data_IF_611202736124
#
_entry.id   IF_611202736124
#
_cell.length_a   1.000
_cell.length_b   1.000
_cell.length_c   1.000
_cell.angle_alpha   90.00
_cell.angle_beta   90.00
_cell.angle_gamma   90.00
#
_symmetry.space_group_name_H-M   'P 1'
#
loop_
_entity.id
_entity.type
_entity.pdbx_description
1 polymer ?
#
# COMPACT_ATOMS: atom_id res chain seq x y z
N UNK A 1 -23.32 42.32 -19.98
CA UNK A 1 -21.92 41.02 -19.48
C UNK A 1 -22.07 40.19 -20.80
N UNK A 2 -20.53 40.79 -21.47
CA UNK A 2 -19.68 40.14 -22.81
C UNK A 2 -19.66 38.43 -22.54
N UNK A 3 -20.36 38.21 -23.85
CA UNK A 3 -20.20 36.98 -24.15
C UNK A 3 -18.70 35.96 -24.09
N UNK A 4 -17.49 36.51 -24.57
CA UNK A 4 -16.62 36.29 -24.42
C UNK A 4 -16.14 35.90 -22.77
N UNK A 5 -16.24 36.57 -22.10
CA UNK A 5 -16.20 36.63 -20.67
C UNK A 5 -16.35 34.90 -19.92
N UNK A 6 -17.70 34.49 -20.53
CA UNK A 6 -18.55 33.32 -20.29
C UNK A 6 -17.56 31.77 -21.06
N UNK A 7 -16.98 32.16 -21.97
CA UNK A 7 -16.08 31.67 -23.19
C UNK A 7 -14.89 31.26 -22.22
N UNK A 8 -14.37 32.31 -21.39
CA UNK A 8 -13.49 32.15 -21.09
C UNK A 8 -13.10 31.59 -20.01
N UNK A 9 -14.38 31.48 -18.77
CA UNK A 9 -14.75 31.02 -17.80
C UNK A 9 -14.62 29.40 -17.81
N UNK A 10 -15.47 29.00 -18.89
CA UNK A 10 -16.22 27.69 -19.14
C UNK A 10 -15.00 26.98 -20.04
N UNK A 11 -13.57 27.29 -20.58
CA UNK A 11 -13.10 26.69 -21.05
C UNK A 11 -11.79 27.04 -19.69
N UNK A 12 -11.70 27.38 -18.59
CA UNK A 12 -10.95 27.53 -17.34
C UNK A 12 -11.43 26.32 -16.73
N UNK A 13 -12.82 26.25 -16.36
CA UNK A 13 -13.73 24.79 -15.83
C UNK A 13 -13.28 23.89 -15.89
N UNK A 14 -12.69 23.78 -17.43
CA UNK A 14 -12.91 22.27 -18.33
C UNK A 14 -11.40 22.29 -18.18
N UNK A 15 -11.19 22.75 -18.17
CA UNK A 15 -9.18 22.68 -17.70
C UNK A 15 -8.95 21.95 -16.43
N UNK A 16 -9.88 23.18 -15.64
CA UNK A 16 -9.01 22.43 -14.14
C UNK A 16 -10.08 21.31 -13.64
N UNK A 17 -11.26 20.92 -14.34
CA UNK A 17 -12.15 19.36 -13.99
C UNK A 17 -11.47 18.25 -15.26
N UNK A 18 -10.09 18.52 -15.90
CA UNK A 18 -9.15 17.76 -16.85
C UNK A 18 -8.14 17.86 -15.89
N UNK A 19 -7.63 18.57 -15.39
CA UNK A 19 -5.89 18.32 -14.79
C UNK A 19 -6.36 17.49 -13.48
N UNK A 20 -7.70 18.42 -12.32
CA UNK A 20 -8.27 17.45 -11.38
C UNK A 20 -7.92 15.59 -11.39
N UNK A 21 -9.38 15.19 -12.57
CA UNK A 21 -8.59 13.56 -12.53
C UNK A 21 -7.88 13.17 -12.65
N UNK A 22 -6.81 14.11 -13.64
CA UNK A 22 -4.85 13.44 -14.28
C UNK A 22 -4.36 13.34 -12.63
N UNK A 23 -4.45 14.40 -11.70
CA UNK A 23 -3.54 14.42 -10.79
C UNK A 23 -4.36 13.59 -9.85
N UNK A 24 -5.64 13.40 -9.18
CA UNK A 24 -5.71 11.75 -8.74
C UNK A 24 -5.64 10.59 -9.10
N UNK A 25 -5.83 11.04 -10.40
CA UNK A 25 -4.99 9.14 -11.01
C UNK A 25 -4.08 9.03 -10.69
N UNK A 26 -2.80 10.25 -10.54
CA UNK A 26 -1.69 10.13 -10.25
C UNK A 26 -1.16 9.57 -9.14
N UNK A 27 -2.15 10.43 -8.33
CA UNK A 27 -1.62 9.78 -7.00
C UNK A 27 -1.92 8.18 -6.56
N UNK A 28 -3.13 7.96 -7.09
CA UNK A 28 -3.33 6.29 -7.09
C UNK A 28 -2.70 5.57 -7.50
N UNK A 29 -2.12 5.63 -8.78
CA UNK A 29 -1.54 4.92 -9.51
C UNK A 29 0.00 5.33 -8.41
N UNK A 30 0.50 6.01 -8.02
CA UNK A 30 1.36 6.14 -7.10
C UNK A 30 1.50 5.30 -5.98
N UNK A 31 0.29 5.40 -5.57
CA UNK A 31 -0.01 4.42 -4.20
C UNK A 31 -0.19 2.79 -4.67
N UNK A 32 -0.83 2.67 -5.84
CA UNK A 32 -0.76 1.18 -6.33
C UNK A 32 0.46 0.90 -6.49
N UNK A 33 1.52 1.52 -7.06
CA UNK A 33 3.24 1.22 -7.29
C UNK A 33 3.78 0.58 -6.24
N UNK A 34 4.00 1.38 -5.02
CA UNK A 34 4.21 1.22 -4.09
C UNK A 34 3.64 0.18 -3.23
N UNK A 35 2.71 0.11 -3.07
CA UNK A 35 1.88 -1.12 -2.35
C UNK A 35 2.30 -2.22 -3.34
N UNK A 36 2.46 -2.51 -4.49
CA UNK A 36 3.26 -3.53 -5.14
C UNK A 36 4.47 -3.93 -5.18
N UNK A 37 4.86 -2.95 -4.30
CA UNK A 37 6.92 -3.21 -4.33
C UNK A 37 6.75 -4.04 -2.73
N UNK A 38 6.00 -3.28 -2.08
CA UNK A 38 5.40 -3.90 -0.59
C UNK A 38 5.31 -5.47 -0.90
N UNK A 39 4.22 -5.72 -1.21
CA UNK A 39 3.76 -7.21 -1.58
C UNK A 39 4.86 -8.02 -1.99
N UNK A 40 5.16 -7.38 -2.89
CA UNK A 40 6.78 -8.36 -3.39
C UNK A 40 7.74 -8.30 -2.20
N UNK A 41 8.40 -8.00 -1.24
CA UNK A 41 8.76 -7.93 -0.33
C UNK A 41 8.29 -8.88 0.71
N UNK A 42 7.15 -8.77 0.66
CA UNK A 42 6.71 -9.90 1.79
C UNK A 42 6.41 -11.17 1.18
N UNK A 43 6.18 -11.26 -0.02
CA UNK A 43 5.98 -12.71 -0.19
C UNK A 43 7.31 -13.05 -0.55
N UNK A 44 8.34 -12.21 -0.96
CA UNK A 44 10.17 -12.87 -1.18
C UNK A 44 10.04 -13.07 0.61
N UNK A 45 9.92 -12.25 1.51
CA UNK A 45 10.21 -12.42 2.93
C UNK A 45 9.86 -14.00 3.17
N UNK A 46 8.29 -14.33 3.17
CA UNK A 46 7.95 -15.55 3.34
C UNK A 46 8.82 -16.69 2.54
N UNK A 47 8.78 -16.65 1.57
CA UNK A 47 9.71 -17.73 0.76
C UNK A 47 11.07 -17.69 1.39
N UNK A 48 11.78 -16.67 1.75
CA UNK A 48 13.02 -16.95 2.15
C UNK A 48 12.78 -17.25 3.67
N UNK A 49 11.88 -16.93 4.68
CA UNK A 49 11.83 -17.12 6.31
C UNK A 49 11.14 -18.98 6.31
N UNK A 50 10.84 -19.27 5.03
CA UNK A 50 10.26 -20.58 4.93
C UNK A 50 11.84 -21.71 4.54
N UNK A 51 12.45 -21.08 3.46
CA UNK A 51 13.56 -21.62 3.80
C UNK A 51 14.39 -21.94 4.43
N UNK A 52 14.25 -21.30 5.49
CA UNK A 52 15.39 -20.78 6.95
C UNK A 52 14.28 -21.71 7.73
N UNK A 53 13.27 -22.16 7.69
CA UNK A 53 12.65 -22.69 8.92
C UNK A 53 12.03 -21.88 10.00
N UNK A 54 12.00 -20.45 9.45
CA UNK A 54 11.11 -19.14 10.67
C UNK A 54 10.16 -19.33 10.06
N UNK A 55 9.27 -20.17 9.41
CA UNK A 55 7.82 -20.10 9.33
C UNK A 55 7.34 -20.97 10.51
N UNK A 56 6.05 -20.90 11.55
CA UNK A 56 5.23 -21.59 11.92
C UNK A 56 4.84 -22.60 11.30
N UNK A 57 5.36 -24.32 11.52
CA UNK A 57 4.91 -25.40 10.63
C UNK A 57 3.08 -25.48 10.94
N UNK A 58 2.77 -25.28 11.55
CA UNK A 58 1.28 -25.58 12.25
C UNK A 58 0.12 -24.51 11.25
N UNK A 59 0.56 -23.27 10.94
CA UNK A 59 -0.20 -22.57 9.45
C UNK A 59 -0.39 -23.13 8.27
N UNK A 60 0.49 -24.60 8.52
CA UNK A 60 0.03 -25.26 6.49
C UNK A 60 0.99 -24.65 5.90
N UNK A 61 0.51 -25.47 4.56
CA UNK A 61 1.97 -25.04 3.68
C UNK A 61 2.30 -23.65 3.15
N UNK A 62 2.98 -23.50 2.90
CA UNK A 62 3.66 -21.57 2.41
C UNK A 62 3.05 -21.57 1.40
N UNK A 63 2.94 -22.41 0.13
CA UNK A 63 2.79 -22.12 -1.09
C UNK A 63 1.09 -21.65 -1.21
N UNK A 64 0.25 -22.05 0.11
CA UNK A 64 -1.24 -21.75 0.10
C UNK A 64 -0.89 -20.24 0.40
N UNK A 65 -0.05 -20.13 1.21
CA UNK A 65 -0.26 -18.12 1.82
C UNK A 65 0.82 -17.62 0.60
N UNK A 66 1.50 -17.95 -0.31
CA UNK A 66 2.08 -17.09 -1.25
C UNK A 66 0.70 -16.70 -2.46
N UNK A 67 0.37 -18.31 -2.57
CA UNK A 67 -0.66 -17.91 -3.40
C UNK A 67 -1.92 -16.99 -2.86
N UNK A 68 -1.96 -16.89 -1.20
CA UNK A 68 -3.50 -15.90 -0.96
C UNK A 68 -2.88 -14.52 -0.96
N UNK A 69 -1.93 -14.29 -0.36
CA UNK A 69 -0.80 -13.27 -0.71
C UNK A 69 -0.94 -12.63 -1.87
N UNK A 70 -0.34 -13.08 -3.13
CA UNK A 70 -0.34 -12.82 -4.86
C UNK A 70 -1.59 -12.25 -5.11
N UNK A 71 -3.05 -13.29 -4.87
CA UNK A 71 -3.95 -12.77 -5.14
C UNK A 71 -4.60 -11.40 -4.54
N UNK A 72 -4.55 -11.17 -3.00
CA UNK A 72 -4.53 -10.03 -2.21
C UNK A 72 -3.76 -8.93 -2.93
N UNK A 73 -2.52 -8.98 -3.40
CA UNK A 73 -1.88 -8.33 -3.90
C UNK A 73 -2.38 -7.58 -5.35
N UNK A 74 -2.78 -8.77 -6.14
CA UNK A 74 -3.02 -8.59 -7.55
C UNK A 74 -4.15 -7.36 -6.90
N UNK A 75 -5.49 -8.15 -6.16
CA UNK A 75 -6.64 -7.54 -6.12
C UNK A 75 -6.28 -5.79 -5.57
N UNK A 76 -5.50 -5.67 -4.59
CA UNK A 76 -5.45 -4.29 -4.20
C UNK A 76 -5.11 -3.39 -5.14
N UNK A 77 -3.96 -4.34 -5.88
CA UNK A 77 -3.11 -3.36 -6.87
C UNK A 77 -4.20 -2.86 -8.33
N UNK A 78 -5.10 -3.92 -8.55
CA UNK A 78 -5.86 -3.29 -9.40
C UNK A 78 -7.10 -3.01 -8.98
N UNK A 79 -7.84 -3.00 -7.67
CA UNK A 79 -8.54 -1.44 -7.61
C UNK A 79 -8.10 -0.55 -6.95
N UNK A 80 -6.75 -0.12 -6.77
CA UNK A 80 -6.01 0.99 -7.02
C UNK A 80 -5.92 1.56 -8.33
N UNK A 81 -5.37 0.77 -9.09
CA UNK A 81 -5.33 1.12 -10.49
C UNK A 81 -6.69 1.40 -11.04
N UNK A 82 -7.06 0.30 -11.33
CA UNK A 82 -8.75 0.86 -11.71
C UNK A 82 -9.68 1.19 -11.48
N UNK A 83 -10.11 1.14 -10.39
CA UNK A 83 -11.10 1.84 -9.67
C UNK A 83 -10.97 3.57 -9.06
N UNK A 84 -9.79 3.78 -8.65
CA UNK A 84 -9.15 4.48 -7.64
C UNK A 84 -10.17 5.49 -7.00
N UNK A 85 -10.79 4.30 -6.07
CA UNK A 85 -11.96 4.48 -5.05
C UNK A 85 -10.91 5.02 -3.86
N UNK A 86 -11.59 6.47 -3.60
CA UNK A 86 -10.61 6.45 -1.64
C UNK A 86 -11.13 5.62 -0.81
N UNK A 87 -12.54 4.33 -0.60
CA UNK A 87 -12.49 4.08 0.51
C UNK A 87 -11.51 2.78 0.28
N UNK A 88 -11.41 2.26 -0.89
CA UNK A 88 -10.43 1.07 -0.76
C UNK A 88 -8.77 1.16 -0.50
N UNK A 89 -8.44 2.69 -1.02
CA UNK A 89 -7.40 3.46 -0.06
C UNK A 89 -7.58 3.06 1.33
N UNK A 90 -8.26 3.86 1.69
CA UNK A 90 -8.77 3.77 3.43
C UNK A 90 -8.62 2.80 4.01
N UNK A 91 -9.58 1.77 3.13
CA UNK A 91 -9.33 0.25 4.30
C UNK A 91 -8.79 -0.53 4.26
N UNK A 92 -7.62 -0.28 2.80
CA UNK A 92 -6.22 -1.06 2.63
C UNK A 92 -5.15 -0.23 3.67
N UNK A 93 -5.12 1.20 4.08
CA UNK A 93 -4.57 1.71 4.67
C UNK A 93 -4.44 1.31 6.05
N UNK A 94 -5.97 1.25 6.83
CA UNK A 94 -6.50 0.60 8.00
C UNK A 94 -5.53 -0.81 8.40
N UNK A 95 -5.68 -1.55 7.11
CA UNK A 95 -5.75 -3.21 7.50
C UNK A 95 -3.73 -2.63 7.63
N UNK A 96 -3.67 -2.05 6.58
CA UNK A 96 -1.83 -2.18 7.05
C UNK A 96 -1.56 -1.29 8.10
N UNK A 97 -2.02 -0.27 8.25
CA UNK A 97 -1.51 0.25 9.58
C UNK A 97 -1.33 -0.43 11.20
N UNK A 98 -2.98 -1.48 10.88
CA UNK A 98 -2.74 -2.70 12.48
C UNK A 98 -1.85 -3.46 12.36
N UNK A 99 -0.41 -3.55 11.42
CA UNK A 99 0.36 -4.04 11.30
C UNK A 99 1.12 -3.11 12.14
N UNK A 100 1.72 -2.06 12.46
CA UNK A 100 2.51 -1.33 13.13
C UNK A 100 2.90 -1.88 14.64
N UNK A 101 1.88 -2.18 15.58
CA UNK A 101 2.04 -2.74 16.35
C UNK A 101 3.30 -4.27 16.58
N UNK A 102 2.66 -4.98 15.69
CA UNK A 102 4.01 -5.78 16.10
C UNK A 102 5.03 -5.93 15.05
N UNK A 103 5.01 -4.88 14.62
CA UNK A 103 6.22 -4.51 13.78
C UNK A 103 7.31 -3.39 14.60
N UNK A 104 6.74 -3.08 15.83
CA UNK A 104 6.98 -2.01 16.63
C UNK A 104 7.78 -3.04 17.90
N UNK A 105 6.80 -4.05 18.38
CA UNK A 105 6.89 -4.68 19.19
C UNK A 105 8.40 -5.72 18.71
N UNK A 106 8.59 -5.94 17.40
CA UNK A 106 9.83 -6.94 16.76
C UNK A 106 10.98 -5.82 16.55
N UNK A 107 10.89 -4.72 16.41
CA UNK A 107 12.06 -3.97 16.75
C UNK A 107 12.47 -3.06 17.86
N UNK A 108 11.76 -2.78 19.19
CA UNK A 108 12.39 -1.96 19.92
C UNK A 108 12.07 -3.03 20.95
N UNK A 109 11.33 -4.28 21.29
CA UNK A 109 11.26 -4.99 21.94
C UNK A 109 11.20 -6.50 22.32
N UNK A 110 12.60 -6.78 21.52
CA UNK A 110 12.86 -8.34 20.23
C UNK A 110 12.71 -9.27 21.76
N UNK A 111 12.19 -10.31 21.62
CA UNK A 111 12.32 -11.75 22.46
C UNK A 111 13.83 -11.85 22.39
N UNK A 112 14.58 -12.32 23.74
CA UNK A 112 15.66 -12.98 23.74
C UNK A 112 15.63 -14.37 22.54
N UNK A 113 14.71 -14.97 22.98
CA UNK A 113 14.79 -16.08 21.69
C UNK A 113 14.50 -15.79 20.19
N UNK A 114 14.23 -14.48 19.55
CA UNK A 114 13.67 -13.96 18.66
C UNK A 114 15.22 -14.48 17.38
N UNK A 115 14.92 -15.49 16.45
CA UNK A 115 15.62 -15.61 15.54
C UNK A 115 15.60 -14.99 14.16
N UNK A 116 15.01 -13.85 14.32
CA UNK A 116 14.82 -12.35 13.23
C UNK A 116 14.85 -11.23 14.05
N UNK A 117 16.53 -10.51 13.38
CA UNK A 117 17.14 -9.83 13.75
C UNK A 117 15.48 -8.12 13.95
N UNK A 118 16.25 -7.15 14.54
CA UNK A 118 15.33 -6.37 15.12
C UNK A 118 15.73 -5.26 14.13
N UNK A 119 16.82 -5.45 13.12
CA UNK A 119 16.94 -4.62 12.04
C UNK A 119 15.98 -5.33 10.89
N UNK A 120 15.44 -6.11 10.78
CA UNK A 120 14.25 -6.27 9.78
C UNK A 120 13.24 -5.72 10.03
N UNK A 121 12.61 -5.81 11.28
CA UNK A 121 11.55 -5.40 11.53
C UNK A 121 11.58 -3.60 11.80
N UNK A 122 12.48 -3.30 11.85
CA UNK A 122 12.60 -1.59 11.80
C UNK A 122 12.55 -1.36 10.40
N UNK A 123 13.29 -2.15 9.46
CA UNK A 123 13.19 -1.48 8.03
C UNK A 123 11.75 -2.24 7.25
N UNK A 124 11.05 -2.95 7.79
CA UNK A 124 9.45 -3.05 7.89
C UNK A 124 8.32 -1.98 7.82
N UNK A 125 8.99 -1.50 8.96
CA UNK A 125 8.22 0.12 9.77
C UNK A 125 8.50 0.75 8.58
N UNK A 126 10.09 1.28 8.22
CA UNK A 126 9.93 1.77 7.19
C UNK A 126 9.12 2.19 6.15
N UNK A 127 9.24 0.61 5.56
CA UNK A 127 8.60 0.20 3.99
C UNK A 127 6.88 0.73 4.56
N UNK A 128 6.32 0.34 5.44
CA UNK A 128 5.08 0.27 5.73
C UNK A 128 4.51 1.75 6.21
N UNK A 129 5.21 2.38 6.32
CA UNK A 129 5.39 3.84 6.97
C UNK A 129 5.31 4.41 5.43
N UNK A 130 5.99 4.60 4.65
CA UNK A 130 6.09 4.80 3.20
C UNK A 130 4.72 4.43 2.50
N UNK A 131 4.29 3.26 2.52
CA UNK A 131 3.10 2.48 1.89
C UNK A 131 1.86 3.39 2.53
N UNK A 132 1.79 3.28 3.82
CA UNK A 132 0.53 4.41 4.48
C UNK A 132 0.71 5.56 4.09
N UNK A 133 2.14 6.23 4.34
CA UNK A 133 1.79 7.49 3.64
C UNK A 133 1.35 7.70 1.73
N UNK A 134 1.80 6.93 0.89
CA UNK A 134 0.96 6.82 -0.17
C UNK A 134 -0.17 6.85 -0.11
N UNK A 135 -0.99 5.49 0.37
CA UNK A 135 -2.18 5.39 0.45
C UNK A 135 -3.12 6.33 1.30
N UNK A 136 -2.60 7.11 2.54
CA UNK A 136 -3.18 8.32 3.11
C UNK A 136 -3.31 9.55 1.66
N UNK A 137 -2.31 9.53 1.22
CA UNK A 137 -2.46 10.65 -0.31
C UNK A 137 -3.32 10.44 -1.19
N UNK A 138 -3.79 8.87 -1.36
CA UNK A 138 -4.65 8.15 -2.49
C UNK A 138 -5.97 8.50 -1.89
N UNK A 139 -6.08 8.40 -0.42
CA UNK A 139 -7.74 8.25 0.27
C UNK A 139 -7.72 9.27 1.07
N UNK A 140 -7.28 10.59 1.20
CA UNK A 140 -7.56 11.73 2.20
C UNK A 140 -7.11 13.12 1.43
N UNK A 141 -6.17 13.29 0.15
CA UNK A 141 -5.63 13.97 -0.30
C UNK A 141 -6.25 14.46 -1.46
N UNK A 142 -7.46 14.60 -2.02
CA UNK A 142 -7.95 14.39 -2.76
C UNK A 142 -8.44 15.42 -3.69
#
# INVERSE_FOLDING_TARGET
MDGRGREANEARRSRLRRSWPEARARKFRQAAFVYLHVGILYEFSVWIFAGQGLLPPERGPVGVWLAVGALILAAVFWGLWRWQNEWVARVVWALHALRLPALLEGAFFPDPGARIPASFYLTAVVIVLVNLWMLARAGWDL
#
